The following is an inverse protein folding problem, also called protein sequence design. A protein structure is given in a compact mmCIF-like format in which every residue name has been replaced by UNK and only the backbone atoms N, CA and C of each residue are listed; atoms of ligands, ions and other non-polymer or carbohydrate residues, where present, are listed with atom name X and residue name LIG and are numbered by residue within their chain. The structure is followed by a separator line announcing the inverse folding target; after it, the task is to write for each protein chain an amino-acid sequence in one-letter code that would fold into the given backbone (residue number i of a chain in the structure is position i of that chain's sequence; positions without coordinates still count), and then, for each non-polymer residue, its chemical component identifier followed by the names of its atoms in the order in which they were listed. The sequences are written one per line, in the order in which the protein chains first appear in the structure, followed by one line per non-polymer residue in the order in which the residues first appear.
data_IF_070810003490
#
_entry.id   IF_070810003490
#
_cell.length_a   1.000
_cell.length_b   1.000
_cell.length_c   1.000
_cell.angle_alpha   90.00
_cell.angle_beta   90.00
_cell.angle_gamma   90.00
#
_symmetry.space_group_name_H-M   'P 1'
#
loop_
_entity.id
_entity.type
_entity.pdbx_description
1 polymer ?
#
# COMPACT_ATOMS: atom_id res chain seq x y z
N UNK A 1 18.81 -20.86 -17.05
CA UNK A 1 17.35 -21.00 -16.91
C UNK A 1 17.11 -19.54 -16.80
N UNK A 2 16.71 -19.53 -17.38
CA UNK A 2 15.56 -18.20 -17.41
C UNK A 2 15.52 -17.15 -16.22
N UNK A 3 16.04 -16.45 -15.98
CA UNK A 3 15.22 -15.61 -14.67
C UNK A 3 13.57 -15.50 -15.22
N UNK A 4 13.09 -15.30 -14.16
CA UNK A 4 11.27 -15.45 -13.99
C UNK A 4 11.33 -14.16 -14.43
N UNK A 5 9.98 -14.24 -15.51
CA UNK A 5 10.16 -12.22 -15.78
C UNK A 5 8.78 -12.42 -14.41
N UNK A 6 8.43 -12.90 -13.60
CA UNK A 6 7.64 -12.11 -12.38
C UNK A 6 7.48 -10.86 -12.07
N UNK A 7 9.10 -10.56 -12.52
CA UNK A 7 9.16 -9.16 -11.49
C UNK A 7 8.14 -8.40 -11.54
N UNK A 8 7.35 -8.16 -12.49
CA UNK A 8 7.27 -6.71 -12.84
C UNK A 8 5.86 -6.43 -12.06
N UNK A 9 5.15 -7.21 -11.63
CA UNK A 9 3.67 -6.96 -11.14
C UNK A 9 4.42 -6.16 -10.34
N UNK A 10 3.23 -5.24 -9.75
CA UNK A 10 3.14 -4.18 -8.65
C UNK A 10 2.39 -2.75 -9.16
N UNK A 11 1.37 -3.31 -10.21
CA UNK A 11 0.41 -1.80 -10.73
C UNK A 11 -1.01 -2.21 -9.75
N UNK A 12 -1.20 -0.83 -9.34
CA UNK A 12 -2.49 -0.61 -8.47
C UNK A 12 -3.39 0.11 -9.12
N UNK A 13 -4.88 -0.28 -9.27
CA UNK A 13 -5.44 1.18 -9.60
C UNK A 13 -6.24 1.01 -8.78
N UNK A 14 -6.53 2.21 -7.67
CA UNK A 14 -7.99 2.34 -6.61
C UNK A 14 -8.60 3.44 -6.32
N UNK A 15 -9.79 3.17 -7.04
CA UNK A 15 -10.90 4.19 -7.39
C UNK A 15 -11.31 4.63 -5.87
N UNK A 16 -11.66 5.75 -5.85
CA UNK A 16 -12.70 6.33 -4.30
C UNK A 16 -13.62 6.23 -5.18
N UNK A 17 -15.08 5.37 -4.71
CA UNK A 17 -16.26 5.89 -4.76
C UNK A 17 -17.37 7.43 -4.52
N UNK A 18 -16.83 7.83 -2.80
CA UNK A 18 -17.21 8.59 -2.32
C UNK A 18 -15.92 9.01 -1.78
N UNK A 19 -15.99 10.17 -1.40
CA UNK A 19 -15.89 10.76 -0.16
C UNK A 19 -15.71 10.02 1.08
N UNK A 20 -14.10 9.72 1.81
CA UNK A 20 -14.13 9.25 3.16
C UNK A 20 -14.59 10.17 4.46
N UNK A 21 -15.55 9.55 5.00
CA UNK A 21 -15.84 10.56 6.61
C UNK A 21 -15.16 10.56 7.09
N UNK A 22 -15.07 11.69 7.93
CA UNK A 22 -13.87 12.36 8.97
C UNK A 22 -13.56 11.18 9.64
N UNK A 23 -14.31 10.48 10.85
CA UNK A 23 -14.14 9.47 11.60
C UNK A 23 -13.06 7.97 10.94
N UNK A 24 -13.73 8.07 9.75
CA UNK A 24 -13.12 6.63 9.29
C UNK A 24 -11.75 6.95 8.43
N UNK A 25 -11.56 8.46 8.13
CA UNK A 25 -10.11 8.56 7.53
C UNK A 25 -8.98 8.96 8.97
N UNK A 26 -9.74 9.19 10.36
CA UNK A 26 -9.03 9.27 11.30
C UNK A 26 -8.54 7.86 11.74
N UNK A 27 -9.41 6.85 11.74
CA UNK A 27 -9.36 5.29 11.88
C UNK A 27 -8.28 5.28 11.15
N UNK A 28 -8.42 4.87 9.89
CA UNK A 28 -7.65 4.54 8.61
C UNK A 28 -5.92 5.21 9.07
N UNK A 29 -6.04 6.74 8.69
CA UNK A 29 -4.63 7.27 9.44
C UNK A 29 -3.79 6.65 10.58
N UNK A 30 -4.91 6.22 11.48
CA UNK A 30 -3.92 6.12 12.54
C UNK A 30 -3.52 4.53 12.49
N UNK A 31 -3.93 3.44 11.80
CA UNK A 31 -3.89 2.16 11.12
C UNK A 31 -2.86 1.94 10.40
N UNK A 32 -2.98 2.93 9.28
CA UNK A 32 -1.58 2.76 8.47
C UNK A 32 -0.27 2.98 9.57
N UNK A 33 -0.31 4.38 10.48
CA UNK A 33 0.65 4.87 11.24
C UNK A 33 1.12 3.48 12.16
N UNK A 34 0.58 2.53 12.51
CA UNK A 34 0.37 1.60 13.11
C UNK A 34 1.43 0.85 12.42
N UNK A 35 0.91 0.42 10.89
CA UNK A 35 1.42 -0.36 10.11
C UNK A 35 3.19 0.22 9.93
N UNK A 36 3.01 0.95 9.37
CA UNK A 36 4.30 2.10 8.85
C UNK A 36 5.46 1.48 10.48
N UNK A 37 4.90 1.99 11.36
CA UNK A 37 5.84 1.60 12.45
C UNK A 37 6.56 0.38 12.49
N UNK A 38 5.92 -0.49 12.68
CA UNK A 38 6.03 -2.37 12.12
C UNK A 38 6.64 -2.51 11.21
N UNK A 39 6.53 -1.74 10.31
CA UNK A 39 7.77 -2.08 9.28
C UNK A 39 8.57 -1.41 9.31
N UNK A 40 9.04 0.13 9.47
CA UNK A 40 10.26 0.38 10.12
C UNK A 40 10.94 -0.46 11.04
N UNK A 41 10.16 -0.03 12.17
CA UNK A 41 11.26 -0.98 13.64
C UNK A 41 11.35 -2.41 13.17
N UNK A 42 10.76 -3.49 12.34
CA UNK A 42 10.89 -5.02 11.89
C UNK A 42 10.68 -5.10 10.80
N UNK A 43 11.53 -4.66 9.61
CA UNK A 43 11.09 -4.94 8.42
C UNK A 43 11.13 -5.90 7.95
N UNK A 44 12.07 -6.82 8.71
CA UNK A 44 12.75 -8.20 7.97
C UNK A 44 11.31 -9.40 8.51
N UNK A 45 10.00 -8.47 9.22
CA UNK A 45 8.76 -9.43 9.59
C UNK A 45 7.73 -9.51 8.12
N UNK A 46 8.17 -8.45 7.32
CA UNK A 46 7.62 -8.51 5.82
C UNK A 46 7.91 -10.02 4.96
N UNK A 47 8.96 -10.47 5.35
CA UNK A 47 9.63 -11.53 4.21
C UNK A 47 10.20 -10.73 3.06
N UNK A 48 9.70 -9.74 2.89
CA UNK A 48 10.84 -9.00 1.61
C UNK A 48 12.02 -8.64 1.18
N UNK A 49 12.70 -9.46 0.36
CA UNK A 49 14.09 -9.04 0.10
C UNK A 49 14.42 -8.53 -1.09
N UNK A 50 14.58 -7.15 -1.35
CA UNK A 50 15.26 -6.41 -0.63
C UNK A 50 14.13 -5.44 0.74
N UNK A 51 14.67 -5.32 1.85
CA UNK A 51 13.63 -4.84 2.84
C UNK A 51 12.75 -3.46 2.35
N UNK A 52 11.97 -3.15 2.56
CA UNK A 52 10.79 -2.02 2.21
C UNK A 52 11.59 -1.14 2.98
N UNK A 53 12.08 -0.28 2.02
CA UNK A 53 12.18 1.12 2.96
C UNK A 53 11.04 2.21 2.46
N UNK A 54 10.73 2.95 2.89
CA UNK A 54 9.53 4.08 3.09
C UNK A 54 10.26 5.55 2.98
N UNK A 55 10.14 5.80 1.83
CA UNK A 55 10.38 7.24 1.56
C UNK A 55 9.12 7.95 1.54
N UNK A 56 9.86 9.33 1.18
CA UNK A 56 9.04 10.86 0.72
C UNK A 56 8.55 10.22 -0.22
N UNK A 57 7.65 11.77 -0.98
CA UNK A 57 6.40 11.23 -2.40
C UNK A 57 8.03 11.17 -3.19
N UNK A 58 8.98 11.66 -3.11
CA UNK A 58 10.08 11.93 -4.28
C UNK A 58 11.01 10.66 -4.05
N UNK A 59 10.68 10.07 -3.10
CA UNK A 59 11.44 8.46 -2.88
C UNK A 59 12.76 8.92 -2.49
N UNK A 60 13.37 10.31 -2.17
CA UNK A 60 14.75 10.24 -1.66
C UNK A 60 14.78 10.39 -0.37
N UNK A 61 13.75 10.67 0.56
CA UNK A 61 14.07 10.55 2.21
C UNK A 61 13.64 9.28 2.51
N UNK A 62 14.05 8.89 3.34
CA UNK A 62 13.58 7.74 4.27
C UNK A 62 12.43 8.28 5.62
N UNK A 63 11.41 7.96 5.67
CA UNK A 63 10.56 8.74 6.34
C UNK A 63 10.50 8.34 7.99
N UNK A 64 11.07 9.32 8.91
CA UNK A 64 11.79 8.39 9.89
C UNK A 64 10.47 8.59 11.11
N UNK A 65 9.42 9.07 10.76
CA UNK A 65 8.66 8.75 12.25
C UNK A 65 7.19 8.26 11.52
N UNK A 66 6.31 7.45 12.46
CA UNK A 66 4.82 6.65 12.06
C UNK A 66 4.27 7.28 11.39
N UNK A 67 4.20 8.37 11.25
CA UNK A 67 3.13 8.96 10.62
C UNK A 67 3.45 10.16 9.42
N UNK A 68 4.83 10.03 9.38
CA UNK A 68 5.53 11.14 8.53
C UNK A 68 4.97 10.97 6.86
N UNK A 69 4.01 9.82 6.39
CA UNK A 69 3.12 9.45 5.35
C UNK A 69 1.89 10.14 5.27
N UNK A 70 1.69 10.61 6.90
CA UNK A 70 0.08 11.15 6.72
C UNK A 70 0.12 12.64 6.43
N UNK A 71 -0.42 12.84 5.45
CA UNK A 71 -0.59 14.93 5.05
C UNK A 71 -1.76 15.11 5.50
N UNK A 72 -2.24 16.16 4.93
CA UNK A 72 -3.98 17.03 5.28
C UNK A 72 -4.34 16.14 4.24
N UNK A 73 -5.53 15.31 4.34
CA UNK A 73 -6.80 14.27 3.58
C UNK A 73 -5.67 13.92 2.56
N UNK A 74 -4.57 13.05 3.22
CA UNK A 74 -3.69 12.05 2.20
C UNK A 74 -2.80 11.47 2.53
N UNK A 75 -2.63 10.08 2.11
CA UNK A 75 -1.08 9.26 2.47
C UNK A 75 -0.30 9.73 1.42
N UNK A 76 0.79 9.50 1.87
CA UNK A 76 2.01 9.89 0.54
C UNK A 76 2.76 9.26 0.60
N UNK A 77 3.61 8.34 -0.30
CA UNK A 77 5.18 8.15 -0.22
C UNK A 77 5.49 7.15 -1.45
N UNK A 78 6.48 6.80 -1.58
CA UNK A 78 7.79 6.18 -2.64
C UNK A 78 8.48 5.29 -1.54
N UNK A 79 9.20 4.30 -2.91
CA UNK A 79 10.05 3.71 -2.60
C UNK A 79 11.25 4.79 -2.74
N UNK A 80 12.43 3.90 -2.56
CA UNK A 80 14.17 4.41 -2.44
C UNK A 80 14.43 4.66 -3.78
N UNK A 81 14.08 6.19 -4.13
CA UNK A 81 15.06 6.23 -5.38
C UNK A 81 16.79 6.00 -5.49
N UNK A 82 17.31 6.57 -4.58
CA UNK A 82 18.51 6.06 -4.79
C UNK A 82 19.24 4.80 -4.62
N UNK A 83 18.71 3.92 -4.66
CA UNK A 83 18.86 2.28 -4.40
C UNK A 83 18.04 1.60 -6.41
N UNK A 84 17.08 2.97 -6.60
CA UNK A 84 16.62 2.28 -7.90
C UNK A 84 15.31 1.34 -7.60
N UNK A 85 15.12 1.60 -6.00
CA UNK A 85 13.73 0.75 -5.36
C UNK A 85 12.71 1.91 -5.55
N UNK A 86 11.99 2.76 -6.23
CA UNK A 86 11.29 3.75 -6.17
C UNK A 86 10.34 3.65 -7.46
N UNK A 87 9.34 4.13 -7.33
CA UNK A 87 8.12 4.11 -8.75
C UNK A 87 7.50 5.07 -8.67
N UNK A 88 6.06 4.95 -9.28
CA UNK A 88 5.31 5.95 -9.08
C UNK A 88 5.31 6.64 -7.16
N UNK A 89 5.07 7.57 -7.20
CA UNK A 89 4.26 7.87 -5.92
C UNK A 89 2.65 7.44 -5.36
N UNK A 90 2.89 6.82 -4.57
CA UNK A 90 1.61 6.33 -3.86
C UNK A 90 0.87 7.73 -2.97
N UNK A 91 -0.11 7.55 -3.83
CA UNK A 91 -1.09 9.39 -3.23
C UNK A 91 -2.54 8.77 -3.15
N UNK A 92 -2.88 8.57 -1.55
CA UNK A 92 -4.23 8.07 -1.35
C UNK A 92 -5.04 9.37 -1.11
N UNK A 93 -6.06 9.66 -1.15
CA UNK A 93 -6.77 11.03 -0.87
C UNK A 93 -8.14 10.70 0.07
N UNK A 94 -8.39 11.36 0.95
CA UNK A 94 -9.78 11.12 1.76
C UNK A 94 -10.96 11.94 0.99
N UNK A 95 -10.49 13.09 0.23
CA UNK A 95 -11.68 13.57 -0.97
C UNK A 95 -11.49 12.92 -2.30
N UNK A 96 -12.95 12.19 -2.78
CA UNK A 96 -12.53 12.53 -4.47
C UNK A 96 -12.15 13.45 -4.97
N UNK A 97 -11.15 13.53 -6.35
CA UNK A 97 -11.03 14.59 -6.71
C UNK A 97 -10.86 14.28 -8.42
N UNK A 98 -11.16 15.17 -9.34
CA UNK A 98 -11.42 15.33 -10.36
C UNK A 98 -9.88 14.43 -11.32
N UNK A 99 -9.11 15.36 -10.63
CA UNK A 99 -7.60 14.58 -11.37
C UNK A 99 -6.79 13.26 -10.50
N UNK A 100 -7.79 12.98 -9.69
CA UNK A 100 -6.91 11.74 -8.88
C UNK A 100 -7.29 10.23 -10.46
N UNK A 101 -6.20 9.87 -10.44
CA UNK A 101 -6.10 8.64 -11.42
C UNK A 101 -6.53 7.54 -10.31
N UNK A 102 -5.64 7.41 -8.92
CA UNK A 102 -6.24 6.43 -8.23
C UNK A 102 -5.08 4.85 -8.72
N UNK A 103 -4.12 5.38 -9.06
CA UNK A 103 -3.46 4.62 -9.89
C UNK A 103 -1.57 4.37 -9.05
N UNK A 104 -0.73 4.02 -9.53
CA UNK A 104 0.39 3.56 -9.05
C UNK A 104 1.03 1.95 -8.96
N UNK A 105 1.88 2.59 -10.36
CA UNK A 105 2.80 1.68 -10.95
C UNK A 105 4.34 1.66 -10.06
N UNK A 106 3.89 0.28 -9.11
CA UNK A 106 5.38 0.25 -8.34
C UNK A 106 7.09 -0.19 -9.30
N UNK A 107 6.59 -0.80 -10.27
CA UNK A 107 7.73 -1.71 -10.82
C UNK A 107 8.23 -3.47 -10.15
N UNK A 108 7.51 -3.30 -9.11
CA UNK A 108 7.30 -5.15 -8.64
C UNK A 108 8.57 -4.24 -7.02
N UNK A 109 8.95 -3.04 -7.34
CA UNK A 109 9.84 -3.07 -5.93
C UNK A 109 9.48 -3.27 -4.79
N UNK A 110 9.90 -3.02 -3.62
CA UNK A 110 9.56 -3.66 -2.12
C UNK A 110 8.27 -2.81 -1.39
N UNK A 111 8.86 -1.54 -1.92
CA UNK A 111 7.91 -0.37 -1.29
C UNK A 111 6.37 -0.88 -1.67
N UNK A 112 5.98 -1.63 -2.93
CA UNK A 112 4.17 -2.24 -3.16
C UNK A 112 4.14 -2.82 -1.75
N UNK A 113 4.59 -3.80 -0.47
CA UNK A 113 4.40 -3.89 0.44
C UNK A 113 3.06 -3.09 1.01
N UNK A 114 3.71 -1.74 1.68
CA UNK A 114 3.17 -0.85 1.98
C UNK A 114 2.39 -0.50 1.24
N UNK A 115 1.82 -0.33 0.38
CA UNK A 115 0.73 0.31 -0.28
C UNK A 115 -0.36 -0.87 -0.30
N UNK A 116 -0.40 -1.97 -0.21
CA UNK A 116 -0.75 -3.14 -0.10
C UNK A 116 -1.15 -3.13 0.88
N UNK A 117 -0.63 -3.10 1.78
CA UNK A 117 -1.05 -3.03 3.74
C UNK A 117 -2.26 -1.70 3.61
N UNK A 118 -1.69 -0.53 3.46
CA UNK A 118 -2.84 0.54 3.01
C UNK A 118 -4.22 0.24 2.08
N UNK A 119 -4.06 -0.10 1.08
CA UNK A 119 -4.76 -0.60 0.37
C UNK A 119 -6.10 -1.46 1.17
N UNK A 120 -5.62 -2.72 2.14
CA UNK A 120 -6.49 -3.53 2.67
C UNK A 120 -7.14 -2.70 4.19
N UNK A 121 -5.87 -2.19 4.73
CA UNK A 121 -6.64 -1.00 5.85
C UNK A 121 -7.76 0.36 5.30
N UNK A 122 -7.38 0.32 4.29
CA UNK A 122 -8.97 1.30 3.53
C UNK A 122 -9.74 0.28 3.19
N UNK A 123 -9.94 -0.50 2.60
CA UNK A 123 -10.99 -1.53 2.51
C UNK A 123 -11.57 -1.87 3.68
N UNK A 124 -10.91 -2.32 5.14
CA UNK A 124 -11.47 -2.80 6.32
C UNK A 124 -11.82 -1.70 6.86
N UNK A 125 -11.69 -0.35 6.77
CA UNK A 125 -12.33 0.67 7.64
C UNK A 125 -13.13 1.03 6.67
N UNK A 126 -12.96 1.33 5.86
CA UNK A 126 -14.12 1.93 4.70
C UNK A 126 -14.90 0.97 3.69
N UNK A 127 -15.18 -0.24 4.52
CA UNK A 127 -15.66 -1.09 2.93
C UNK A 127 -17.16 -0.75 1.49
N UNK A 128 -16.95 -0.96 1.02
CA UNK A 128 -17.99 -0.46 -0.19
C UNK A 128 -17.55 0.80 -1.10
N UNK A 129 -16.34 1.29 -0.48
CA UNK A 129 -16.38 3.47 -0.92
C UNK A 129 -14.82 2.66 -1.84
N UNK A 130 -14.32 1.47 -1.97
CA UNK A 130 -13.30 1.41 -2.89
C UNK A 130 -13.40 0.36 -4.30
N UNK A 131 -12.86 0.35 -5.21
CA UNK A 131 -13.07 -0.22 -6.48
C UNK A 131 -11.38 -0.37 -6.75
N UNK A 132 -10.42 -1.62 -6.27
CA UNK A 132 -9.20 -2.08 -6.26
C UNK A 132 -8.70 -2.66 -6.69
N UNK A 133 -8.17 -3.03 -7.96
CA UNK A 133 -7.74 -4.21 -9.00
C UNK A 133 -6.39 -3.73 -8.71
N UNK A 134 -5.54 -5.01 -9.33
CA UNK A 134 -4.13 -5.29 -9.50
C UNK A 134 -3.57 -6.40 -10.04
N UNK A 135 -2.31 -6.01 -10.09
CA UNK A 135 -1.92 -7.63 -10.76
C UNK A 135 -0.98 -8.17 -10.00
N UNK A 136 -0.90 -8.24 -8.79
CA UNK A 136 -0.55 -8.71 -7.95
C UNK A 136 -1.18 -10.25 -7.84
N UNK A 137 -0.76 -11.13 -7.18
CA UNK A 137 -0.97 -12.48 -6.68
C UNK A 137 -2.37 -12.32 -5.42
N UNK A 138 -3.35 -13.32 -5.37
CA UNK A 138 -4.09 -13.58 -4.59
C UNK A 138 -3.13 -14.51 -3.25
N UNK A 139 -2.33 -14.83 -3.37
CA UNK A 139 -1.25 -15.53 -2.39
C UNK A 139 -0.38 -13.90 -1.62
N UNK A 140 -0.34 -13.54 -2.60
CA UNK A 140 0.75 -12.06 -2.46
C UNK A 140 -0.03 -11.37 -1.76
N UNK A 141 -1.66 -10.66 -2.05
CA UNK A 141 -2.48 -9.95 -0.51
C UNK A 141 -2.83 -10.86 0.30
N UNK A 142 -2.86 -12.17 0.53
CA UNK A 142 -3.25 -12.66 1.85
C UNK A 142 -1.91 -12.57 2.23
N UNK A 143 -0.51 -12.54 2.32
CA UNK A 143 0.45 -12.80 2.40
C UNK A 143 0.76 -11.44 3.88
N UNK A 144 0.38 -9.94 3.06
CA UNK A 144 0.18 -8.79 3.33
C UNK A 144 -0.60 -8.72 4.49
N UNK A 145 -2.06 -9.59 4.43
CA UNK A 145 -3.11 -9.17 4.72
C UNK A 145 -2.04 -10.42 6.53
N UNK A 146 -2.27 -11.32 6.54
CA UNK A 146 -1.41 -12.35 7.47
C UNK A 146 -0.25 -11.09 8.11
N UNK A 147 0.67 -10.80 8.15
CA UNK A 147 1.54 -9.32 8.76
C UNK A 147 0.61 -8.70 8.97
N UNK A 148 -0.60 -7.97 8.54
CA UNK A 148 -1.04 -6.93 9.31
C UNK A 148 -2.01 -7.73 10.74
N UNK A 149 -2.54 -8.81 10.48
CA UNK A 149 -2.87 -9.44 11.44
C UNK A 149 -2.09 -9.96 12.69
N UNK A 150 -0.99 -10.42 11.87
CA UNK A 150 0.45 -10.55 13.20
C UNK A 150 0.32 -8.98 13.89
N UNK A 151 0.59 -8.60 13.33
CA UNK A 151 1.42 -6.63 13.43
C UNK A 151 0.36 -6.02 13.96
N UNK A 152 -0.65 -5.90 13.92
CA UNK A 152 -1.45 -5.23 14.55
C UNK A 152 -2.71 -5.27 15.32
N UNK A 153 -2.93 -6.70 15.47
CA UNK A 153 -3.72 -7.59 16.08
C UNK A 153 -5.22 -7.41 15.48
N UNK A 154 -5.83 -6.91 14.17
CA UNK A 154 -6.29 -6.84 13.78
C UNK A 154 -7.17 -7.82 12.38
N UNK A 155 -8.06 -8.24 12.25
CA UNK A 155 -8.65 -9.49 11.63
C UNK A 155 -8.77 -8.70 10.15
N UNK A 156 -8.00 -8.51 8.93
CA UNK A 156 -7.85 -8.21 7.32
C UNK A 156 -8.21 -9.06 6.65
N UNK A 157 -9.16 -9.67 6.10
CA UNK A 157 -9.33 -10.01 4.96
C UNK A 157 -8.97 -9.55 3.94
N UNK A 158 -8.57 -10.16 2.73
CA UNK A 158 -8.23 -9.45 1.41
C UNK A 158 -9.89 -9.18 1.03
N UNK A 159 -10.10 -8.09 0.16
CA UNK A 159 -11.51 -8.04 -0.47
C UNK A 159 -11.33 -9.12 -1.66
N UNK A 160 -12.97 -9.83 -1.54
CA UNK A 160 -13.02 -10.93 -3.03
C UNK A 160 -12.90 -9.81 -4.46
N UNK A 161 -13.70 -8.85 -3.98
CA UNK A 161 -13.74 -7.78 -5.34
C UNK A 161 -11.98 -7.42 -5.91
N UNK A 162 -10.93 -7.38 -5.62
CA UNK A 162 -9.81 -7.56 -6.08
C UNK A 162 -9.61 -8.08 -7.09
N UNK A 163 -9.56 -7.40 -8.20
CA UNK A 163 -9.14 -8.40 -9.70
C UNK A 163 -7.88 -8.28 -10.02
N UNK A 164 -7.15 -9.58 -10.21
CA UNK A 164 -5.99 -9.74 -10.30
C UNK A 164 -5.35 -9.65 -11.82
N UNK A 165 -4.46 -9.12 -12.18
CA UNK A 165 -4.54 -9.17 -14.00
C UNK A 165 -4.23 -10.45 -14.60
N UNK A 166 -4.29 -11.46 -13.53
CA UNK A 166 -3.74 -12.64 -14.28
C UNK A 166 -5.11 -13.26 -14.45
N UNK A 167 -5.83 -13.91 -15.00
CA UNK A 167 -6.95 -14.77 -15.24
C UNK A 167 -6.27 -15.78 -15.47
N UNK A 168 -7.22 -16.29 -15.44
CA UNK A 168 -6.88 -17.77 -15.64
C UNK A 168 -7.44 -18.30 -16.66
#
# INVERSE_FOLDING_TARGET
MSASPTLKTGVFHFTLLRDIAQDDWFTLCRLVTQAHRQLRLKPETTGIEPIPIICNGAGITPLRFDDSLIGLGVIVFNGEHHHQLSGDTFILNQHRHPYDRGYCHTHGHPYRFMIMAVLLLAHHTCPNIWKITSDVSCTQWQHVADWLQAELAIVITPPNEISTGVQQ
#
